data_IF_353276652413
#
_entry.id   IF_353276652413
#
_cell.length_a   1.000
_cell.length_b   1.000
_cell.length_c   1.000
_cell.angle_alpha   90.00
_cell.angle_beta   90.00
_cell.angle_gamma   90.00
#
_symmetry.space_group_name_H-M   'P 1'
#
loop_
_entity.id
_entity.type
_entity.pdbx_description
1 polymer ?
#
# COMPACT_ATOMS: atom_id res chain seq x y z
N UNK A 1 -2.69 0.94 -22.63
CA UNK A 1 -1.51 -0.02 -21.89
C UNK A 1 -1.42 -0.07 -20.46
N UNK A 2 -2.10 -0.87 -20.07
CA UNK A 2 -1.58 -0.79 -18.30
C UNK A 2 0.03 -0.95 -17.70
N UNK A 3 0.69 0.04 -16.99
CA UNK A 3 1.58 0.63 -16.58
C UNK A 3 2.60 -1.20 -15.74
N UNK A 4 3.81 -1.00 -16.24
CA UNK A 4 4.51 -2.11 -15.73
C UNK A 4 4.23 -2.67 -14.47
N UNK A 5 3.99 -2.20 -13.47
CA UNK A 5 3.67 -2.73 -11.98
C UNK A 5 2.00 -2.47 -12.03
N UNK A 6 0.97 -1.69 -12.94
CA UNK A 6 -0.14 -1.76 -12.06
C UNK A 6 -0.81 -3.38 -12.34
N UNK A 7 -1.15 -3.76 -11.31
CA UNK A 7 -1.91 -4.90 -10.89
C UNK A 7 -1.01 -5.81 -9.88
N UNK A 8 0.47 -5.26 -9.67
CA UNK A 8 1.35 -6.46 -9.24
C UNK A 8 1.37 -6.18 -7.70
N UNK A 9 1.49 -7.41 -7.19
CA UNK A 9 1.57 -7.15 -5.80
C UNK A 9 2.72 -6.87 -5.23
N UNK A 10 3.42 -6.34 -4.20
CA UNK A 10 4.20 -6.14 -3.39
C UNK A 10 4.43 -6.93 -2.00
N UNK A 11 5.37 -7.39 -1.68
CA UNK A 11 5.61 -7.55 0.00
C UNK A 11 6.63 -6.23 0.41
N UNK A 12 6.24 -5.77 1.82
CA UNK A 12 7.15 -5.30 2.92
C UNK A 12 7.06 -5.56 4.13
N UNK A 13 8.29 -5.82 4.43
CA UNK A 13 8.28 -6.47 5.55
C UNK A 13 9.71 -5.72 6.74
N UNK A 14 8.91 -5.17 7.55
CA UNK A 14 8.72 -4.92 9.07
C UNK A 14 10.42 -5.45 9.42
N UNK A 15 11.57 -5.01 10.02
CA UNK A 15 12.46 -5.41 10.04
C UNK A 15 12.72 -5.21 11.75
N UNK A 16 11.66 -4.31 12.53
CA UNK A 16 11.81 -4.38 13.61
C UNK A 16 10.59 -5.55 14.61
N UNK A 17 9.56 -5.85 14.12
CA UNK A 17 9.08 -6.48 14.34
C UNK A 17 8.62 -7.74 13.74
N UNK A 18 9.26 -8.05 11.86
CA UNK A 18 9.37 -9.50 11.42
C UNK A 18 7.77 -9.13 10.75
N UNK A 19 7.02 -8.40 10.89
CA UNK A 19 5.61 -8.54 10.27
C UNK A 19 5.36 -7.92 8.87
N UNK A 20 5.50 -8.61 8.13
CA UNK A 20 4.90 -8.81 6.70
C UNK A 20 3.37 -8.59 6.24
N UNK A 21 3.48 -7.88 5.25
CA UNK A 21 2.45 -7.54 4.38
C UNK A 21 2.01 -7.49 2.46
N UNK A 22 1.49 -7.99 1.98
CA UNK A 22 1.19 -7.72 0.71
C UNK A 22 0.41 -5.93 0.69
N UNK A 23 1.28 -5.54 -0.14
CA UNK A 23 0.19 -4.41 -1.18
C UNK A 23 0.27 -4.50 -2.76
N UNK A 24 -0.59 -4.12 -3.44
CA UNK A 24 -1.54 -3.86 -4.74
C UNK A 24 -1.07 -2.71 -5.47
N UNK A 25 -0.21 -2.35 -6.37
CA UNK A 25 -0.55 -1.10 -7.42
C UNK A 25 -1.72 -1.35 -8.22
N UNK A 26 -2.64 -0.43 -7.39
CA UNK A 26 -4.33 -0.13 -8.25
C UNK A 26 -4.16 0.41 -9.59
N UNK A 27 -3.20 1.53 -9.62
CA UNK A 27 -2.77 1.98 -10.74
C UNK A 27 -1.57 2.13 -10.79
N UNK A 28 -1.19 2.55 -12.05
CA UNK A 28 -0.25 2.95 -12.21
C UNK A 28 0.89 4.09 -12.20
N UNK A 29 2.00 3.96 -11.32
CA UNK A 29 2.48 5.30 -10.81
C UNK A 29 3.76 4.75 -9.87
N UNK A 30 4.54 5.68 -9.13
CA UNK A 30 5.32 5.24 -8.41
C UNK A 30 5.35 4.82 -6.90
N UNK A 31 5.37 3.67 -6.44
CA UNK A 31 5.18 3.36 -4.78
C UNK A 31 6.67 3.41 -4.23
N UNK A 32 6.46 4.06 -2.65
CA UNK A 32 7.42 3.90 -2.10
C UNK A 32 8.37 3.12 -1.82
N UNK A 33 9.75 3.05 -0.84
CA UNK A 33 10.51 2.15 -0.81
C UNK A 33 10.00 1.37 0.29
N UNK A 34 9.64 2.81 1.09
CA UNK A 34 9.22 2.09 2.39
C UNK A 34 8.50 2.70 3.04
N UNK A 35 7.23 2.02 4.11
CA UNK A 35 5.95 2.56 4.27
C UNK A 35 5.91 1.85 5.83
N UNK A 36 4.98 2.34 6.39
CA UNK A 36 4.31 2.20 8.02
C UNK A 36 4.41 0.93 7.73
N UNK A 37 4.56 -0.10 9.25
CA UNK A 37 4.34 -0.91 9.53
C UNK A 37 3.09 -0.90 9.74
N UNK A 38 2.22 -2.07 9.48
CA UNK A 38 0.85 -2.17 10.03
C UNK A 38 0.23 -2.80 11.52
N UNK A 39 1.68 -3.11 12.00
CA UNK A 39 1.87 -4.05 13.40
C UNK A 39 2.21 -3.04 14.15
N UNK A 40 3.54 -2.61 14.16
CA UNK A 40 3.89 -1.66 14.90
C UNK A 40 4.36 -0.13 14.90
N UNK A 41 4.07 0.39 13.67
CA UNK A 41 4.00 1.47 12.88
C UNK A 41 5.67 2.23 12.46
N UNK A 42 6.42 1.03 12.83
CA UNK A 42 8.07 1.51 12.18
C UNK A 42 8.00 1.41 10.87
N UNK A 43 9.04 1.77 10.06
CA UNK A 43 8.86 1.27 9.23
C UNK A 43 9.33 0.23 8.46
N UNK A 44 8.28 -0.27 7.28
CA UNK A 44 8.93 -1.48 6.41
C UNK A 44 9.32 -1.30 5.02
N UNK A 45 10.23 -2.56 4.89
CA UNK A 45 10.64 -2.16 3.14
C UNK A 45 10.22 -3.11 2.10
N UNK A 46 10.16 -2.34 1.32
CA UNK A 46 9.25 -3.22 0.01
C UNK A 46 10.48 -4.08 -0.09
N UNK A 47 10.01 -5.73 -0.78
CA UNK A 47 10.92 -6.89 -1.15
C UNK A 47 11.23 -6.04 -2.82
N UNK A 48 10.97 -5.30 -3.60
CA UNK A 48 10.98 -4.78 -4.65
C UNK A 48 10.31 -5.96 -5.77
N UNK A 49 8.95 -6.38 -5.28
CA UNK A 49 8.49 -7.47 -6.28
C UNK A 49 9.42 -8.98 -6.40
N UNK A 50 10.18 -9.38 -5.58
CA UNK A 50 11.01 -10.36 -5.61
C UNK A 50 10.54 -11.54 -5.46
N UNK A 51 9.19 -11.32 -5.03
CA UNK A 51 8.45 -12.59 -4.04
C UNK A 51 7.63 -12.72 -5.41
N UNK A 52 7.45 -14.37 -5.99
CA UNK A 52 6.08 -14.75 -6.63
C UNK A 52 4.86 -14.21 -7.13
N UNK A 53 4.60 -13.78 -8.13
CA UNK A 53 3.03 -12.93 -7.78
C UNK A 53 1.96 -14.52 -7.38
N UNK A 54 1.89 -15.33 -7.98
CA UNK A 54 1.32 -16.41 -7.74
C UNK A 54 1.10 -16.79 -6.57
N UNK A 55 2.20 -16.96 -5.26
CA UNK A 55 2.52 -17.03 -3.90
C UNK A 55 1.67 -16.02 -2.79
N UNK A 56 1.77 -15.25 -2.91
CA UNK A 56 1.31 -13.87 -3.11
C UNK A 56 -0.28 -13.72 -2.45
N UNK A 57 -0.71 -13.76 -1.48
CA UNK A 57 -2.31 -13.91 -0.69
C UNK A 57 -2.94 -11.71 -1.23
N UNK A 58 -4.38 -12.33 -0.70
CA UNK A 58 -4.77 -11.08 -0.84
C UNK A 58 -4.11 -9.68 0.15
N UNK A 59 -4.11 -8.71 -0.87
CA UNK A 59 -3.57 -7.19 -0.17
C UNK A 59 -3.79 -6.75 0.65
N UNK A 60 -3.27 -6.54 1.79
CA UNK A 60 -4.05 -5.93 2.58
C UNK A 60 -3.76 -3.89 2.89
N UNK A 61 -3.30 -3.73 1.39
CA UNK A 61 -3.34 -2.25 1.44
C UNK A 61 -3.02 -2.17 -0.50
N UNK A 62 -3.71 -0.77 -1.11
CA UNK A 62 -3.87 -0.49 -2.25
C UNK A 62 -3.45 0.65 -2.63
N UNK A 63 -2.23 0.89 -3.59
CA UNK A 63 -1.60 2.13 -3.87
C UNK A 63 -2.63 2.88 -5.10
N UNK A 64 -2.96 3.70 -4.47
CA UNK A 64 -3.79 4.46 -5.61
C UNK A 64 -3.38 5.93 -5.99
N UNK A 65 -3.96 6.17 -6.73
CA UNK A 65 -3.92 8.13 -7.34
C UNK A 65 -5.15 8.53 -6.44
N UNK A 66 -5.40 9.53 -5.92
CA UNK A 66 -6.60 10.33 -5.42
C UNK A 66 -6.79 11.17 -6.50
N UNK A 67 -8.06 11.25 -6.83
CA UNK A 67 -8.48 12.52 -8.01
C UNK A 67 -8.01 13.68 -7.70
N UNK A 68 -7.60 14.58 -8.29
CA UNK A 68 -6.99 16.00 -8.19
C UNK A 68 -7.36 16.92 -6.77
N UNK A 69 -8.47 17.09 -7.75
CA UNK A 69 -9.92 17.90 -6.32
C UNK A 69 -9.72 17.36 -5.02
N UNK A 70 -9.21 16.03 -4.18
CA UNK A 70 -8.44 15.66 -3.00
C UNK A 70 -7.25 16.23 -2.70
N UNK A 71 -6.40 16.59 -3.45
CA UNK A 71 -5.13 16.79 -3.21
C UNK A 71 -4.55 17.92 -2.35
N UNK A 72 -5.75 18.81 -1.87
CA UNK A 72 -5.34 19.84 -1.12
C UNK A 72 -5.70 19.30 0.45
N UNK A 73 -6.45 18.20 0.78
CA UNK A 73 -6.29 17.55 1.85
C UNK A 73 -4.82 16.82 2.39
N UNK A 74 -4.08 16.84 1.56
CA UNK A 74 -2.86 15.88 1.96
C UNK A 74 -1.82 17.47 2.06
N UNK A 75 -0.79 17.07 3.04
CA UNK A 75 0.66 18.26 3.54
C UNK A 75 1.35 18.38 1.90
N UNK A 76 2.10 19.46 2.00
CA UNK A 76 2.24 19.85 0.69
C UNK A 76 4.05 18.63 -0.25
N UNK A 77 4.27 17.71 0.88
CA UNK A 77 5.39 16.83 0.57
C UNK A 77 4.51 15.44 -0.08
N UNK A 78 3.23 15.56 0.22
CA UNK A 78 2.48 14.31 -0.39
C UNK A 78 2.13 14.74 -1.57
N UNK A 79 1.35 16.12 -1.60
CA UNK A 79 1.01 16.61 -2.84
C UNK A 79 2.43 16.76 -3.99
N UNK A 80 3.54 17.04 -3.94
CA UNK A 80 4.67 16.93 -4.68
C UNK A 80 4.76 15.69 -5.10
N UNK A 81 4.97 14.46 -4.42
CA UNK A 81 4.87 13.09 -4.72
C UNK A 81 4.26 12.53 -5.41
N UNK A 82 2.46 13.00 -5.56
CA UNK A 82 1.63 12.81 -6.04
C UNK A 82 1.74 13.68 -7.80
N UNK A 83 2.24 14.56 -7.67
CA UNK A 83 2.53 15.57 -8.72
C UNK A 83 3.17 14.75 -9.83
N UNK A 84 4.35 14.49 -9.31
CA UNK A 84 5.71 13.70 -9.78
C UNK A 84 5.23 11.95 -10.12
N UNK A 85 3.54 11.58 -10.28
CA UNK A 85 3.55 10.43 -10.07
C UNK A 85 3.36 8.93 -9.42
N UNK A 86 3.66 10.04 -8.22
CA UNK A 86 3.77 8.97 -7.05
C UNK A 86 2.15 8.50 -6.61
N UNK A 87 2.22 7.40 -5.89
CA UNK A 87 0.99 6.88 -5.46
C UNK A 87 1.06 6.78 -3.81
N UNK A 88 -0.05 7.00 -3.39
CA UNK A 88 -0.43 6.98 -1.78
C UNK A 88 -1.29 5.31 -1.54
N UNK A 89 -1.13 5.34 -0.39
CA UNK A 89 -1.69 4.02 0.28
C UNK A 89 -3.28 4.05 0.92
N UNK A 90 -3.73 2.97 0.20
CA UNK A 90 -5.36 3.67 0.31
C UNK A 90 -5.47 2.51 1.93
N UNK A 91 -5.74 3.18 2.89
CA UNK A 91 -6.16 2.42 3.96
C UNK A 91 -7.30 2.19 4.22
N UNK A 92 -8.26 3.09 3.81
CA UNK A 92 -9.77 2.33 3.82
C UNK A 92 -10.24 0.97 4.01
N UNK A 93 -8.96 0.55 2.59
CA UNK A 93 -9.05 -1.06 2.59
C UNK A 93 -8.79 -2.23 3.97
N UNK A 94 -8.02 -1.11 4.88
CA UNK A 94 -7.25 -1.79 5.89
C UNK A 94 -8.95 -1.87 7.34
N UNK A 95 -9.85 -0.43 6.90
CA UNK A 95 -10.81 -0.28 8.29
C UNK A 95 -11.73 -1.53 7.96
N UNK A 96 -11.90 -1.97 6.23
CA UNK A 96 -12.93 -2.98 6.18
C UNK A 96 -12.48 -4.29 6.82
N UNK A 97 -11.22 -4.78 7.01
CA UNK A 97 -10.97 -6.13 7.80
C UNK A 97 -10.99 -5.93 8.82
N UNK A 98 -10.93 -4.58 9.34
CA UNK A 98 -10.95 -4.79 11.14
C UNK A 98 -12.41 -4.86 10.97
N UNK A 99 -13.47 -4.75 10.62
CA UNK A 99 -14.79 -4.70 10.40
C UNK A 99 -15.07 -6.10 10.59
N UNK A 100 -15.05 -6.98 9.82
CA UNK A 100 -15.36 -8.44 9.35
C UNK A 100 -14.84 -9.31 10.64
N UNK A 101 -13.22 -8.99 10.94
CA UNK A 101 -12.46 -9.61 12.30
C UNK A 101 -13.63 -9.57 13.28
N UNK A 102 -14.59 -8.57 13.22
CA UNK A 102 -15.28 -8.20 14.93
C UNK A 102 -16.77 -9.13 14.57
N UNK A 103 -17.20 -9.36 13.38
CA UNK A 103 -18.47 -9.75 13.05
C UNK A 103 -18.21 -11.71 12.84
N UNK A 104 -17.18 -12.04 13.23
CA UNK A 104 -17.10 -13.59 13.05
C UNK A 104 -16.81 -14.37 14.96
N UNK A 105 -17.30 -13.50 15.45
CA UNK A 105 -17.16 -13.63 17.34
C UNK A 105 -18.92 -14.03 17.59
N UNK A 106 -19.83 -14.84 17.33
CA UNK A 106 -21.16 -15.31 18.03
C UNK A 106 -20.72 -16.68 17.77
#
# INVERSE_FOLDING_TARGET
MTGPFEGKKNVYLCPDCGHGFVTMDSVEGVTPFMTGCLNCQSMAQSLMYKIPQQVLGNPAVYWIRPPMDEWDKYSVHVRDHLSRGGLIRDDHGAKDIKKRKRSVRH
#
